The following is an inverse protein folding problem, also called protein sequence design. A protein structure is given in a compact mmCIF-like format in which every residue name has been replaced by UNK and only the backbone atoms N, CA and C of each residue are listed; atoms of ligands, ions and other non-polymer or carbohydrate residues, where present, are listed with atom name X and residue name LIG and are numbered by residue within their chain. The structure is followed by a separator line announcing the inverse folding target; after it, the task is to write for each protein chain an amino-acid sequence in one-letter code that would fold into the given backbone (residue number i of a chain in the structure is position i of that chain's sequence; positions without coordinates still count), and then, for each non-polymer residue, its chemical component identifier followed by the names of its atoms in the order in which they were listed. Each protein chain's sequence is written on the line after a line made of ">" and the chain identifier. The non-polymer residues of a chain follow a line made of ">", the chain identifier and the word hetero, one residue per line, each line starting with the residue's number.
data_IF_237921104803
#
_entry.id   IF_237921104803
#
_cell.length_a   1.000
_cell.length_b   1.000
_cell.length_c   1.000
_cell.angle_alpha   90.00
_cell.angle_beta   90.00
_cell.angle_gamma   90.00
#
_symmetry.space_group_name_H-M   'P 1'
#
loop_
_entity.id
_entity.type
_entity.pdbx_description
1 polymer ?
#
# COMPACT_ATOMS: atom_id res chain seq x y z
N UNK A 1 -3.44 -37.92 -5.74
CA UNK A 1 -3.36 -36.62 -5.64
C UNK A 1 -2.86 -36.56 -3.99
N UNK A 2 -2.15 -34.70 -4.15
CA UNK A 2 -1.52 -34.62 -2.90
C UNK A 2 -1.33 -33.11 -2.88
N UNK A 3 -2.21 -32.55 -1.96
CA UNK A 3 -2.44 -31.02 -1.46
C UNK A 3 -1.35 -30.57 -0.63
N UNK A 4 -0.95 -29.58 -0.86
CA UNK A 4 0.08 -28.69 0.53
C UNK A 4 0.07 -27.27 0.24
N UNK A 5 0.42 -26.79 1.51
CA UNK A 5 0.74 -25.13 0.97
C UNK A 5 2.10 -25.06 0.09
N UNK A 6 2.30 -23.69 -0.26
CA UNK A 6 3.43 -23.11 -0.74
C UNK A 6 4.20 -23.01 0.55
N UNK A 7 5.96 -23.26 0.06
CA UNK A 7 6.63 -23.90 1.32
C UNK A 7 6.58 -24.64 2.56
N UNK A 8 5.41 -25.83 2.34
CA UNK A 8 5.38 -26.76 3.09
C UNK A 8 6.47 -28.18 2.15
N UNK A 9 6.54 -28.93 3.60
CA UNK A 9 7.54 -30.16 2.69
C UNK A 9 6.76 -31.30 2.16
N UNK A 10 7.18 -30.97 0.75
CA UNK A 10 6.85 -32.28 -0.26
C UNK A 10 7.81 -32.77 -0.56
N UNK A 11 8.92 -33.10 0.26
CA UNK A 11 9.91 -34.24 0.13
C UNK A 11 9.14 -36.07 0.41
N UNK A 12 10.14 -36.75 -0.70
CA UNK A 12 9.04 -38.14 -0.43
C UNK A 12 8.59 -38.38 -1.77
N UNK A 13 7.75 -37.20 -2.43
CA UNK A 13 7.28 -37.43 -3.56
C UNK A 13 7.04 -36.89 -4.84
N UNK A 14 6.71 -37.75 -6.02
CA UNK A 14 6.83 -37.33 -7.23
C UNK A 14 5.86 -36.82 -8.03
N UNK A 15 5.84 -36.43 -9.02
CA UNK A 15 4.91 -35.35 -9.47
C UNK A 15 4.94 -35.47 -11.14
N UNK A 16 3.83 -36.15 -11.76
CA UNK A 16 3.81 -35.94 -13.50
C UNK A 16 3.04 -34.62 -13.89
N UNK A 17 2.20 -34.62 -12.95
CA UNK A 17 1.81 -32.88 -13.40
C UNK A 17 1.50 -32.14 -11.89
N UNK A 18 1.92 -31.00 -11.24
CA UNK A 18 1.75 -29.80 -10.46
C UNK A 18 1.27 -28.74 -11.14
N UNK A 19 0.25 -28.51 -10.16
CA UNK A 19 -0.81 -27.60 -9.82
C UNK A 19 -0.62 -26.78 -9.03
N UNK A 20 -0.60 -25.01 -9.26
CA UNK A 20 0.03 -24.20 -8.33
C UNK A 20 -0.98 -23.28 -8.61
N UNK A 21 -1.62 -22.74 -7.34
CA UNK A 21 -2.91 -21.99 -7.52
C UNK A 21 -2.64 -20.68 -6.29
N UNK A 22 -2.89 -19.86 -7.02
CA UNK A 22 -2.46 -18.43 -5.87
C UNK A 22 -1.70 -18.87 -5.11
N UNK A 23 0.01 -19.14 -5.08
CA UNK A 23 1.25 -19.37 -4.32
C UNK A 23 1.67 -18.41 -3.14
N UNK A 24 1.31 -17.06 -3.71
CA UNK A 24 1.45 -15.57 -2.72
C UNK A 24 0.24 -14.77 -2.53
N UNK A 25 0.00 -14.43 -1.24
CA UNK A 25 -0.84 -13.20 -1.08
C UNK A 25 -0.50 -12.13 -1.71
N UNK A 26 -1.54 -11.20 -1.59
CA UNK A 26 -1.58 -9.74 -2.07
C UNK A 26 0.00 -9.19 -1.15
N UNK A 27 -0.32 -9.46 -0.09
CA UNK A 27 0.65 -8.45 1.38
C UNK A 27 1.62 -9.30 1.06
N UNK A 28 1.95 -10.28 0.80
CA UNK A 28 3.57 -11.08 0.60
C UNK A 28 3.67 -10.86 -0.45
N UNK A 29 3.65 -10.85 -1.54
CA UNK A 29 3.84 -10.39 -3.07
C UNK A 29 4.82 -9.38 -3.20
N UNK A 30 4.38 -8.35 -2.16
CA UNK A 30 5.10 -7.33 -2.20
C UNK A 30 6.74 -6.77 -1.04
N UNK A 31 6.69 -7.86 -0.17
CA UNK A 31 7.56 -8.34 0.47
C UNK A 31 9.18 -9.31 -0.49
N UNK A 32 9.74 -8.62 -0.85
CA UNK A 32 10.87 -8.90 -1.88
C UNK A 32 11.54 -10.73 -1.14
N UNK A 33 11.57 -10.67 0.43
CA UNK A 33 12.09 -11.97 1.07
C UNK A 33 10.99 -12.83 0.53
N UNK A 34 9.66 -13.11 1.14
CA UNK A 34 8.97 -13.71 0.60
C UNK A 34 8.57 -13.83 -0.95
N UNK A 35 8.69 -13.46 -1.98
CA UNK A 35 9.13 -13.95 -3.28
C UNK A 35 10.19 -14.38 -3.93
N UNK A 36 11.36 -13.99 -3.06
CA UNK A 36 12.29 -14.78 -3.08
C UNK A 36 12.30 -16.58 -2.08
N UNK A 37 11.83 -16.53 -1.41
CA UNK A 37 11.14 -18.05 -0.81
C UNK A 37 10.14 -18.52 -1.01
N UNK A 38 9.53 -18.28 -1.92
CA UNK A 38 8.52 -18.88 -3.36
C UNK A 38 9.49 -19.16 -4.26
N UNK A 39 9.68 -18.40 -5.29
CA UNK A 39 10.64 -18.32 -6.18
C UNK A 39 11.89 -20.24 -5.57
N UNK A 40 12.39 -19.74 -4.65
CA UNK A 40 13.67 -20.44 -4.01
C UNK A 40 12.59 -21.80 -3.99
N UNK A 41 11.76 -21.93 -3.56
CA UNK A 41 10.71 -23.16 -3.05
C UNK A 41 10.41 -23.99 -4.13
N UNK A 42 9.72 -22.73 -5.29
CA UNK A 42 9.80 -23.61 -6.51
C UNK A 42 10.94 -24.19 -6.98
N UNK A 43 11.92 -23.74 -7.15
CA UNK A 43 13.32 -24.24 -8.01
C UNK A 43 13.89 -25.53 -7.29
N UNK A 44 14.19 -25.34 -5.77
CA UNK A 44 14.85 -26.46 -4.57
C UNK A 44 13.58 -27.62 -4.22
N UNK A 45 12.65 -26.74 -4.23
CA UNK A 45 11.49 -27.65 -3.52
C UNK A 45 10.81 -28.71 -5.20
N UNK A 46 9.49 -27.95 -5.79
CA UNK A 46 8.94 -28.84 -6.58
C UNK A 46 9.49 -28.59 -7.67
N UNK A 47 10.14 -28.42 -8.40
CA UNK A 47 11.17 -28.13 -9.32
C UNK A 47 11.69 -29.81 -9.56
N UNK A 48 13.04 -29.93 -8.76
CA UNK A 48 13.25 -31.08 -8.68
C UNK A 48 12.42 -32.41 -8.09
N UNK A 49 10.81 -32.21 -8.53
CA UNK A 49 10.21 -33.33 -7.69
C UNK A 49 9.26 -33.86 -9.39
N UNK A 50 9.68 -33.47 -9.97
CA UNK A 50 8.54 -33.14 -10.96
C UNK A 50 9.52 -34.81 -11.79
N UNK A 51 8.21 -35.79 -12.12
CA UNK A 51 9.12 -37.06 -13.07
C UNK A 51 10.03 -36.51 -14.64
N UNK A 52 10.65 -37.64 -15.40
CA UNK A 52 10.85 -37.11 -16.57
C UNK A 52 9.60 -36.89 -17.25
N UNK A 53 9.44 -35.67 -17.94
CA UNK A 53 8.17 -35.30 -18.51
C UNK A 53 7.09 -34.80 -17.75
N UNK A 54 7.30 -34.25 -16.47
CA UNK A 54 6.13 -34.04 -15.62
C UNK A 54 5.97 -32.49 -16.29
N UNK A 55 4.63 -32.06 -16.03
CA UNK A 55 4.36 -31.01 -16.51
C UNK A 55 3.94 -29.87 -15.12
N UNK A 56 4.09 -28.54 -15.19
CA UNK A 56 3.54 -27.87 -14.32
C UNK A 56 2.27 -26.68 -14.62
N UNK A 57 1.60 -26.44 -14.19
CA UNK A 57 0.42 -25.69 -14.14
C UNK A 57 0.32 -24.34 -13.35
N UNK A 58 0.77 -23.12 -13.45
CA UNK A 58 0.79 -21.88 -12.55
C UNK A 58 -0.32 -21.11 -13.14
N UNK A 59 -1.52 -21.33 -11.96
CA UNK A 59 -2.68 -20.35 -12.13
C UNK A 59 -2.02 -19.41 -11.04
N UNK A 60 -2.40 -17.66 -11.37
CA UNK A 60 -1.98 -16.79 -9.97
C UNK A 60 -2.61 -15.41 -10.83
N UNK A 61 -3.20 -14.57 -9.62
CA UNK A 61 -2.98 -13.32 -9.96
C UNK A 61 -1.22 -12.64 -10.05
N UNK A 62 -1.59 -11.74 -10.78
CA UNK A 62 0.15 -10.78 -10.92
C UNK A 62 -0.23 -9.85 -10.16
N UNK A 63 0.82 -10.00 -8.88
CA UNK A 63 0.93 -9.03 -8.00
C UNK A 63 2.20 -8.05 -8.29
N UNK A 64 2.86 -8.54 -8.96
CA UNK A 64 4.65 -7.61 -8.94
C UNK A 64 5.55 -8.30 -10.18
N UNK A 65 5.88 -7.73 -10.78
CA UNK A 65 6.83 -7.96 -11.86
C UNK A 65 7.79 -9.05 -11.59
N UNK A 66 8.59 -9.31 -10.04
CA UNK A 66 8.95 -10.64 -10.05
C UNK A 66 8.49 -11.64 -8.70
N UNK A 67 7.27 -11.95 -9.34
CA UNK A 67 6.83 -12.74 -8.75
C UNK A 67 7.13 -14.01 -9.63
N UNK A 68 6.33 -15.32 -8.63
CA UNK A 68 6.76 -16.48 -9.35
C UNK A 68 6.56 -16.60 -11.04
N UNK A 69 5.28 -15.94 -11.78
CA UNK A 69 5.36 -15.99 -12.80
C UNK A 69 6.42 -15.33 -13.30
N UNK A 70 6.76 -14.28 -12.76
CA UNK A 70 7.60 -13.37 -13.63
C UNK A 70 9.08 -13.78 -13.64
N UNK A 71 9.46 -14.49 -12.54
CA UNK A 71 10.89 -15.12 -11.99
C UNK A 71 10.73 -16.39 -13.37
N UNK A 72 9.65 -17.18 -13.22
CA UNK A 72 9.80 -17.83 -14.65
C UNK A 72 10.38 -17.82 -15.55
N UNK A 73 9.29 -16.81 -16.12
CA UNK A 73 9.26 -16.08 -17.52
C UNK A 73 11.11 -15.45 -17.76
N UNK A 74 11.50 -14.85 -17.02
CA UNK A 74 12.86 -14.21 -17.05
C UNK A 74 13.73 -15.01 -17.16
N UNK A 75 13.73 -16.03 -16.19
CA UNK A 75 14.21 -17.80 -16.62
C UNK A 75 14.44 -18.06 -17.98
N UNK A 76 12.99 -18.32 -18.58
CA UNK A 76 13.19 -18.76 -20.28
C UNK A 76 13.90 -18.30 -21.10
N UNK A 77 13.59 -16.73 -20.60
CA UNK A 77 14.71 -15.60 -21.75
C UNK A 77 15.80 -15.64 -21.27
N UNK A 78 16.19 -15.67 -20.45
CA UNK A 78 17.88 -15.29 -20.35
C UNK A 78 18.32 -16.46 -19.52
N UNK A 79 18.12 -17.75 -19.35
CA UNK A 79 18.47 -19.00 -19.27
C UNK A 79 18.93 -20.01 -20.14
N UNK A 80 19.76 -20.59 -20.75
CA UNK A 80 20.22 -22.18 -21.19
C UNK A 80 18.79 -22.82 -21.01
N UNK A 81 18.53 -23.48 -22.06
CA UNK A 81 17.47 -24.74 -21.76
C UNK A 81 16.85 -24.67 -20.31
N UNK A 82 16.12 -23.48 -20.23
CA UNK A 82 15.52 -22.91 -19.29
C UNK A 82 13.85 -23.71 -19.95
N UNK A 83 13.24 -23.94 -18.49
CA UNK A 83 12.03 -24.64 -19.18
C UNK A 83 10.64 -23.96 -19.84
N UNK A 84 10.22 -24.45 -20.94
CA UNK A 84 9.39 -23.35 -21.54
C UNK A 84 7.73 -23.31 -21.28
N UNK A 85 7.48 -22.18 -21.09
CA UNK A 85 6.09 -21.29 -20.49
C UNK A 85 5.38 -21.55 -21.94
N UNK A 86 3.76 -21.63 -22.06
CA UNK A 86 2.97 -20.99 -22.57
C UNK A 86 2.07 -20.47 -21.68
N UNK A 87 2.04 -18.91 -22.52
CA UNK A 87 1.44 -18.13 -21.37
C UNK A 87 -0.03 -17.86 -21.85
N UNK A 88 -1.15 -17.47 -20.58
CA UNK A 88 -2.09 -17.43 -21.26
C UNK A 88 -2.68 -16.51 -20.19
N UNK A 89 -2.90 -15.02 -20.71
CA UNK A 89 -3.04 -13.57 -20.18
C UNK A 89 -4.84 -13.32 -20.26
N UNK A 90 -5.59 -13.51 -19.14
CA UNK A 90 -6.85 -12.91 -19.66
C UNK A 90 -6.97 -12.00 -18.54
N UNK A 91 -7.15 -10.37 -19.23
CA UNK A 91 -6.75 -9.55 -18.56
C UNK A 91 -8.33 -9.18 -18.54
N UNK A 92 -9.19 -7.84 -17.84
CA UNK A 92 -10.56 -7.26 -17.08
C UNK A 92 -11.01 -6.87 -18.47
N UNK A 93 -10.06 -5.77 -19.22
CA UNK A 93 -10.24 -5.16 -20.20
C UNK A 93 -9.74 -5.99 -21.57
N UNK A 94 -10.26 -6.33 -22.49
CA UNK A 94 -9.41 -6.69 -23.69
C UNK A 94 -8.39 -5.82 -24.34
N UNK A 95 -7.40 -6.05 -24.41
CA UNK A 95 -6.54 -5.45 -25.01
C UNK A 95 -5.49 -6.09 -26.60
N UNK A 96 -5.34 -5.43 -27.54
CA UNK A 96 -5.18 -6.25 -28.78
C UNK A 96 -4.08 -7.98 -28.58
N UNK A 97 -3.42 -7.99 -27.77
CA UNK A 97 -2.73 -9.24 -27.71
C UNK A 97 -3.79 -10.23 -27.15
N UNK A 98 -4.90 -9.66 -26.37
CA UNK A 98 -5.80 -10.70 -25.52
C UNK A 98 -6.16 -11.34 -26.98
N UNK A 99 -7.03 -10.36 -27.46
CA UNK A 99 -8.20 -10.56 -28.25
C UNK A 99 -7.42 -11.43 -29.30
N UNK A 100 -5.88 -11.35 -30.16
CA UNK A 100 -5.20 -11.99 -30.90
C UNK A 100 -5.23 -13.49 -30.47
N UNK A 101 -4.74 -13.48 -28.65
CA UNK A 101 -4.05 -14.73 -28.58
C UNK A 101 -5.15 -15.54 -28.03
N UNK A 102 -6.27 -14.75 -27.78
CA UNK A 102 -7.74 -16.11 -26.96
C UNK A 102 -8.70 -16.28 -27.52
N UNK A 103 -8.68 -15.48 -28.99
CA UNK A 103 -9.94 -15.66 -30.11
C UNK A 103 -9.54 -16.71 -30.26
N UNK A 104 -8.21 -17.59 -31.01
CA UNK A 104 -8.56 -18.87 -31.68
C UNK A 104 -8.82 -20.09 -30.70
N UNK A 105 -8.52 -19.99 -29.05
CA UNK A 105 -8.72 -20.16 -28.44
C UNK A 105 -11.10 -20.62 -28.55
N UNK A 106 -11.38 -19.31 -28.13
CA UNK A 106 -12.70 -18.83 -27.87
C UNK A 106 -13.05 -19.70 -28.59
N UNK A 107 -12.92 -19.32 -30.39
CA UNK A 107 -13.54 -20.23 -31.70
C UNK A 107 -13.46 -21.41 -31.13
N UNK A 108 -12.44 -22.03 -30.88
CA UNK A 108 -12.78 -23.71 -30.65
C UNK A 108 -13.89 -23.75 -29.74
N UNK A 109 -14.27 -23.28 -28.71
CA UNK A 109 -14.88 -23.63 -27.44
C UNK A 109 -16.25 -22.99 -27.90
N UNK A 110 -16.68 -21.99 -28.53
CA UNK A 110 -18.00 -21.98 -29.42
C UNK A 110 -18.30 -23.21 -30.01
N UNK A 111 -17.47 -23.33 -31.06
CA UNK A 111 -17.72 -24.63 -32.27
C UNK A 111 -18.15 -25.63 -31.41
N UNK A 112 -17.36 -26.16 -29.94
CA UNK A 112 -17.46 -27.56 -28.76
C UNK A 112 -18.54 -27.47 -28.12
N UNK A 113 -19.45 -26.16 -27.85
CA UNK A 113 -20.71 -25.61 -27.61
C UNK A 113 -20.49 -25.56 -25.78
N UNK A 114 -18.98 -25.14 -25.12
CA UNK A 114 -18.80 -25.01 -24.31
C UNK A 114 -19.11 -23.17 -24.03
N UNK A 115 -19.26 -22.61 -25.17
CA UNK A 115 -19.25 -21.18 -24.87
C UNK A 115 -20.32 -20.69 -25.93
N UNK A 116 -21.34 -19.35 -25.76
CA UNK A 116 -22.18 -19.22 -26.68
C UNK A 116 -21.65 -18.31 -27.62
N UNK A 117 -22.07 -18.33 -28.59
CA UNK A 117 -21.46 -17.34 -30.01
C UNK A 117 -21.21 -15.79 -29.56
N UNK A 118 -22.45 -15.29 -28.54
CA UNK A 118 -21.50 -14.41 -28.75
C UNK A 118 -20.67 -14.01 -27.73
N UNK A 119 -19.86 -14.53 -27.21
CA UNK A 119 -18.31 -14.58 -26.67
C UNK A 119 -17.41 -14.39 -28.18
N UNK A 120 -17.70 -14.25 -29.37
CA UNK A 120 -17.13 -13.82 -30.32
C UNK A 120 -16.91 -12.10 -30.84
N UNK A 121 -17.70 -11.69 -30.01
CA UNK A 121 -17.78 -10.29 -30.43
C UNK A 121 -17.02 -9.35 -28.99
N UNK A 122 -16.22 -9.60 -28.72
CA UNK A 122 -15.10 -8.70 -27.70
C UNK A 122 -14.90 -8.00 -28.84
N UNK A 123 -14.74 -6.61 -28.62
CA UNK A 123 -13.97 -5.77 -28.49
C UNK A 123 -12.85 -4.85 -27.47
N UNK A 124 -11.67 -4.17 -28.34
CA UNK A 124 -10.68 -3.87 -27.79
C UNK A 124 -11.56 -2.85 -26.54
N UNK A 125 -10.80 -2.82 -25.34
CA UNK A 125 -11.23 -2.11 -24.10
C UNK A 125 -12.51 -2.30 -23.74
N UNK A 126 -13.30 -3.59 -24.51
CA UNK A 126 -13.95 -3.61 -23.46
C UNK A 126 -14.00 -4.94 -22.36
N UNK A 127 -14.95 -5.28 -21.31
CA UNK A 127 -14.48 -5.82 -20.47
C UNK A 127 -14.44 -7.69 -20.95
N UNK A 128 -13.66 -8.32 -20.49
CA UNK A 128 -13.93 -9.77 -21.31
C UNK A 128 -15.29 -10.04 -21.10
N UNK A 129 -15.64 -10.22 -19.77
CA UNK A 129 -16.90 -11.02 -19.28
C UNK A 129 -18.40 -9.48 -19.46
N UNK A 130 -18.20 -9.08 -20.77
CA UNK A 130 -19.41 -7.80 -20.68
C UNK A 130 -21.06 -8.48 -20.55
N UNK A 131 -21.08 -9.44 -20.67
CA UNK A 131 -22.77 -10.00 -20.48
C UNK A 131 -22.74 -11.17 -19.50
N UNK A 132 -24.34 -11.10 -18.98
CA UNK A 132 -24.65 -11.77 -17.64
C UNK A 132 -24.57 -13.61 -18.12
N UNK A 133 -24.17 -14.52 -17.63
CA UNK A 133 -23.91 -16.20 -17.34
C UNK A 133 -25.15 -16.16 -17.54
N UNK A 134 -25.63 -17.08 -18.01
CA UNK A 134 -27.08 -17.80 -18.29
C UNK A 134 -27.80 -18.52 -17.04
N UNK A 135 -26.60 -19.40 -16.78
CA UNK A 135 -27.11 -19.90 -15.82
C UNK A 135 -26.96 -19.44 -13.98
N UNK A 136 -26.15 -18.03 -14.06
CA UNK A 136 -25.80 -17.69 -12.41
C UNK A 136 -26.18 -15.86 -12.95
N UNK A 137 -26.44 -15.52 -14.01
CA UNK A 137 -26.85 -13.99 -13.92
C UNK A 137 -26.17 -13.39 -13.66
N UNK A 138 -24.90 -13.33 -13.71
CA UNK A 138 -23.22 -12.75 -13.25
C UNK A 138 -22.67 -12.34 -14.48
N UNK A 139 -22.00 -11.01 -14.19
CA UNK A 139 -20.77 -10.52 -15.46
C UNK A 139 -20.36 -9.34 -14.63
N UNK A 140 -19.28 -9.13 -15.42
CA UNK A 140 -18.29 -7.48 -14.91
C UNK A 140 -18.95 -6.71 -16.22
N UNK A 141 -19.42 -5.53 -16.34
CA UNK A 141 -19.50 -5.18 -17.53
C UNK A 141 -18.45 -4.51 -17.66
N UNK A 142 -18.19 -3.50 -18.60
CA UNK A 142 -17.46 -2.73 -18.84
C UNK A 142 -17.08 -1.31 -18.12
N UNK A 143 -18.42 -1.09 -17.70
CA UNK A 143 -18.89 0.23 -16.83
C UNK A 143 -17.98 -0.30 -15.32
N UNK A 144 -18.56 -1.50 -15.36
CA UNK A 144 -17.98 -1.83 -13.39
C UNK A 144 -16.59 -1.78 -13.53
N UNK A 145 -15.61 -2.75 -14.48
CA UNK A 145 -14.00 -2.49 -14.75
C UNK A 145 -13.78 -0.77 -15.01
N UNK A 146 -14.32 -0.13 -15.42
CA UNK A 146 -14.21 0.93 -15.37
C UNK A 146 -13.91 1.62 -14.44
N UNK A 147 -15.47 1.47 -13.35
CA UNK A 147 -15.34 2.27 -12.16
C UNK A 147 -14.42 1.42 -11.21
N UNK A 148 -13.88 0.46 -11.38
CA UNK A 148 -12.86 -0.02 -10.53
C UNK A 148 -11.28 0.46 -10.80
N UNK A 149 -10.94 0.66 -12.00
CA UNK A 149 -10.11 1.17 -12.48
C UNK A 149 -9.98 2.69 -11.99
N UNK A 150 -10.98 3.49 -11.56
CA UNK A 150 -11.03 4.75 -11.21
C UNK A 150 -10.99 5.22 -9.64
N UNK A 151 -11.17 3.82 -9.18
CA UNK A 151 -11.11 3.78 -7.74
C UNK A 151 -9.47 2.86 -7.38
N UNK A 152 -9.19 2.65 -8.08
CA UNK A 152 -8.11 1.39 -7.73
C UNK A 152 -6.57 2.58 -8.66
N UNK A 153 -5.10 2.17 -7.70
CA UNK A 153 -4.21 2.68 -8.00
C UNK A 153 -3.97 2.08 -9.81
N UNK A 154 -3.69 3.07 -10.57
CA UNK A 154 -3.01 2.18 -11.49
C UNK A 154 -2.21 0.95 -11.75
N UNK A 155 -0.92 1.23 -11.19
CA UNK A 155 -0.13 0.53 -10.95
C UNK A 155 -0.53 -1.14 -10.16
N UNK A 156 -1.48 -1.04 -9.30
CA UNK A 156 -2.47 -2.11 -8.84
C UNK A 156 -3.74 -2.50 -10.05
N UNK A 157 -4.28 -1.59 -10.57
CA UNK A 157 -5.09 -2.37 -11.42
C UNK A 157 -4.66 -2.64 -13.04
N UNK A 158 -3.49 -2.48 -13.04
CA UNK A 158 -2.72 -2.84 -14.33
C UNK A 158 -1.56 -4.21 -13.85
N UNK A 159 -1.49 -4.28 -12.53
CA UNK A 159 -0.95 -5.94 -12.39
C UNK A 159 -2.04 -6.52 -12.33
N UNK A 160 -3.40 -6.50 -11.34
CA UNK A 160 -4.39 -7.12 -11.17
C UNK A 160 -5.19 -7.83 -11.97
N UNK A 161 -5.98 -6.32 -12.94
CA UNK A 161 -6.85 -6.61 -14.11
C UNK A 161 -6.03 -6.76 -15.28
N UNK A 162 -5.18 -5.69 -15.37
CA UNK A 162 -4.21 -6.08 -16.64
C UNK A 162 -3.58 -7.24 -17.05
N UNK A 163 -2.77 -7.82 -15.58
CA UNK A 163 -2.08 -8.61 -15.61
C UNK A 163 -1.05 -8.38 -16.01
N UNK A 164 -0.78 -6.91 -16.04
CA UNK A 164 0.56 -7.01 -16.42
C UNK A 164 1.22 -5.64 -15.37
N UNK A 165 1.72 -6.17 -14.33
CA UNK A 165 2.85 -5.65 -13.11
C UNK A 165 3.72 -5.09 -14.09
N UNK A 166 3.92 -3.81 -13.58
CA UNK A 166 5.03 -2.75 -14.18
C UNK A 166 6.39 -3.19 -12.54
N UNK A 167 7.54 -2.87 -13.81
CA UNK A 167 8.43 -3.05 -12.99
C UNK A 167 8.25 -1.77 -12.08
N UNK A 168 8.66 -1.61 -10.41
CA UNK A 168 8.76 -1.11 -9.63
C UNK A 168 10.50 -0.76 -10.03
N UNK A 169 10.86 -0.01 -11.28
CA UNK A 169 11.97 0.61 -11.18
C UNK A 169 11.66 2.20 -10.97
N UNK A 170 10.47 2.27 -10.45
CA UNK A 170 10.22 3.75 -9.85
C UNK A 170 9.52 4.44 -8.87
N UNK A 171 9.55 5.37 -8.08
CA UNK A 171 9.26 5.25 -6.43
C UNK A 171 7.73 4.98 -6.40
N UNK A 172 7.05 4.35 -5.45
CA UNK A 172 6.26 3.91 -4.88
C UNK A 172 5.14 4.76 -4.85
N UNK A 173 5.55 6.28 -4.27
CA UNK A 173 5.01 7.37 -4.32
C UNK A 173 5.65 8.50 -5.00
N UNK A 174 4.81 9.23 -6.22
CA UNK A 174 5.29 10.13 -7.14
C UNK A 174 5.04 11.42 -6.77
N UNK A 175 6.27 12.30 -6.77
CA UNK A 175 5.74 13.69 -6.30
C UNK A 175 4.99 14.26 -6.87
N UNK A 176 4.53 14.23 -8.27
CA UNK A 176 3.30 14.54 -8.77
C UNK A 176 1.89 14.56 -8.32
N UNK A 177 1.80 13.08 -7.29
CA UNK A 177 0.33 13.13 -6.00
C UNK A 177 0.11 14.10 -5.20
N UNK A 178 1.54 14.43 -4.87
CA UNK A 178 1.27 15.69 -3.54
C UNK A 178 0.60 16.40 -4.26
N UNK A 179 -0.51 16.90 -3.29
CA UNK A 179 -1.45 18.17 -3.21
C UNK A 179 -0.79 19.57 -2.68
N UNK A 180 -1.23 20.88 -3.21
CA UNK A 180 -0.18 21.71 -2.32
C UNK A 180 -0.99 22.46 -1.80
N UNK A 181 -0.89 23.20 -0.43
CA UNK A 181 -1.25 24.06 0.22
C UNK A 181 -0.91 25.47 0.34
N UNK A 182 0.14 25.91 -0.20
CA UNK A 182 0.63 27.39 0.16
C UNK A 182 -0.11 28.38 0.46
N UNK A 183 -1.00 28.27 1.16
CA UNK A 183 -1.27 29.58 1.72
C UNK A 183 -0.70 29.78 2.88
N UNK A 184 -0.82 31.01 3.81
CA UNK A 184 -0.22 31.36 4.84
C UNK A 184 -0.28 31.05 6.10
N UNK A 185 -1.29 30.14 6.12
CA UNK A 185 -1.84 29.05 6.94
C UNK A 185 -2.17 27.47 6.87
N UNK A 186 -1.98 26.42 7.71
CA UNK A 186 -2.71 25.76 7.19
C UNK A 186 -4.18 25.34 7.29
N UNK A 187 -4.56 24.34 6.38
CA UNK A 187 -5.58 24.04 6.99
C UNK A 187 -6.43 23.84 7.73
N UNK A 188 -7.56 24.33 8.09
CA UNK A 188 -8.62 24.28 9.68
C UNK A 188 -8.95 22.30 10.03
N UNK A 189 -8.16 21.44 10.62
CA UNK A 189 -7.73 20.54 10.85
C UNK A 189 -8.84 19.72 11.74
N UNK A 190 -9.44 18.96 11.41
CA UNK A 190 -10.96 18.06 12.36
C UNK A 190 -10.09 17.37 13.29
N UNK A 191 -9.07 16.57 13.27
CA UNK A 191 -7.75 15.48 13.65
C UNK A 191 -6.27 15.75 13.30
N UNK A 192 -5.54 15.90 14.53
CA UNK A 192 -3.99 15.90 14.33
C UNK A 192 -3.19 15.05 15.26
N UNK A 193 -2.79 14.36 14.24
CA UNK A 193 -1.27 13.21 14.96
C UNK A 193 -0.29 13.42 14.54
N UNK A 194 0.06 13.37 15.66
CA UNK A 194 2.06 12.91 15.24
C UNK A 194 2.62 11.44 15.18
N UNK A 195 3.38 11.46 14.29
CA UNK A 195 3.84 9.74 14.05
C UNK A 195 5.59 10.11 14.69
N UNK A 196 6.12 8.93 15.54
CA UNK A 196 7.87 8.85 15.37
C UNK A 196 8.17 7.74 15.78
N UNK A 197 8.96 7.70 14.71
CA UNK A 197 9.85 6.76 14.98
C UNK A 197 11.30 6.92 15.52
N UNK A 198 11.47 6.48 16.31
CA UNK A 198 12.63 6.72 17.83
C UNK A 198 13.80 5.66 17.55
N UNK A 199 15.15 6.60 17.56
CA UNK A 199 16.20 6.00 18.00
C UNK A 199 17.22 6.33 18.93
N UNK A 200 17.89 5.88 19.86
CA UNK A 200 18.40 6.56 21.12
C UNK A 200 19.90 6.33 20.74
N UNK A 201 20.39 7.55 20.17
CA UNK A 201 21.87 7.05 19.93
C UNK A 201 21.99 8.90 19.23
N UNK A 202 23.09 9.03 19.75
CA UNK A 202 23.73 10.43 19.41
C UNK A 202 24.99 9.88 18.67
N UNK A 203 25.31 8.99 18.33
CA UNK A 203 26.35 8.03 17.20
C UNK A 203 26.33 8.43 16.02
N UNK A 204 27.38 9.61 15.19
CA UNK A 204 27.09 9.47 14.11
C UNK A 204 27.19 8.29 12.88
N UNK A 205 26.43 7.31 13.02
CA UNK A 205 26.50 5.92 12.63
C UNK A 205 25.28 5.45 13.12
N UNK A 206 24.25 5.86 13.88
CA UNK A 206 23.13 5.74 14.41
C UNK A 206 22.15 5.90 13.51
N UNK A 207 20.53 4.80 13.78
CA UNK A 207 19.76 5.77 13.02
C UNK A 207 19.16 7.41 13.45
N UNK A 208 18.49 7.66 12.42
CA UNK A 208 17.79 8.79 12.77
C UNK A 208 16.55 8.79 13.57
N UNK A 209 16.15 9.33 14.74
CA UNK A 209 14.65 9.51 14.86
C UNK A 209 13.83 10.30 14.38
N UNK A 210 12.73 10.52 13.83
CA UNK A 210 12.02 10.74 12.99
C UNK A 210 10.29 11.17 13.33
N UNK A 211 9.65 12.39 13.25
CA UNK A 211 8.61 13.12 13.31
C UNK A 211 7.78 13.58 12.27
N UNK A 212 6.53 13.37 12.06
CA UNK A 212 5.60 14.05 11.19
C UNK A 212 4.45 14.41 12.03
N UNK A 213 4.21 15.29 11.49
CA UNK A 213 2.49 15.88 12.19
C UNK A 213 1.77 15.77 10.75
N UNK A 214 0.55 15.42 10.94
CA UNK A 214 -0.57 15.01 10.13
C UNK A 214 -1.69 15.87 10.60
N UNK A 215 -2.57 16.62 9.87
CA UNK A 215 -4.03 16.58 9.87
C UNK A 215 -4.95 16.43 8.97
N UNK A 216 -6.38 15.79 9.68
CA UNK A 216 -7.11 15.76 8.84
C UNK A 216 -8.19 16.69 8.50
N UNK A 217 -8.60 16.82 6.92
CA UNK A 217 -9.58 18.13 6.66
C UNK A 217 -10.18 17.85 5.81
N UNK A 218 -11.38 18.93 5.82
CA UNK A 218 -12.45 18.89 4.93
C UNK A 218 -12.07 20.13 4.14
N UNK A 219 -12.10 19.45 2.81
CA UNK A 219 -12.85 20.53 1.61
C UNK A 219 -14.52 21.16 0.97
N UNK A 220 -14.73 20.38 1.63
CA UNK A 220 -16.80 20.34 1.33
C UNK A 220 -16.89 19.76 -0.15
N UNK A 221 -15.45 19.13 -0.92
CA UNK A 221 -16.03 18.15 -2.23
C UNK A 221 -15.98 17.28 -2.25
N UNK A 222 -15.00 16.30 -1.23
CA UNK A 222 -14.74 15.01 -1.64
C UNK A 222 -14.74 14.47 -0.06
N UNK A 223 -14.22 13.09 0.20
CA UNK A 223 -13.81 12.24 1.27
C UNK A 223 -12.58 13.04 1.94
N UNK A 224 -12.63 13.20 3.27
CA UNK A 224 -11.68 13.92 4.22
C UNK A 224 -10.01 13.74 3.67
N UNK A 225 -9.58 14.65 3.48
CA UNK A 225 -7.92 15.00 3.37
C UNK A 225 -6.67 14.94 4.19
N UNK A 226 -5.51 14.68 3.89
CA UNK A 226 -4.69 15.17 5.12
C UNK A 226 -3.73 15.85 4.64
N UNK A 227 -3.10 16.73 5.40
CA UNK A 227 -1.72 17.98 5.21
C UNK A 227 -0.73 17.35 6.36
N UNK A 228 0.29 17.34 5.82
CA UNK A 228 1.41 17.42 6.30
C UNK A 228 1.50 18.91 6.96
N UNK A 229 2.04 18.96 8.64
CA UNK A 229 1.45 20.11 9.10
C UNK A 229 3.06 20.80 9.89
N UNK A 230 4.23 19.14 9.53
CA UNK A 230 5.33 19.12 10.67
C UNK A 230 6.08 18.48 10.30
N UNK A 231 7.73 18.27 9.84
CA UNK A 231 8.54 17.74 10.05
C UNK A 231 9.75 17.53 10.57
N UNK A 232 10.59 17.11 11.63
CA UNK A 232 11.43 16.95 11.75
C UNK A 232 12.38 15.54 12.11
N UNK A 233 13.97 15.63 11.96
CA UNK A 233 14.56 14.57 11.79
C UNK A 233 16.23 15.04 12.79
N UNK A 234 16.56 13.76 13.38
CA UNK A 234 17.32 14.32 13.98
C UNK A 234 18.04 12.60 14.59
N UNK A 235 19.25 13.23 15.32
CA UNK A 235 19.75 11.95 16.22
C UNK A 235 19.86 12.72 17.35
N UNK A 236 18.92 12.69 18.88
CA UNK A 236 18.62 12.84 19.96
C UNK A 236 18.78 12.00 20.76
N UNK A 237 19.68 12.35 22.00
CA UNK A 237 19.37 11.34 23.43
C UNK A 237 18.12 11.55 23.78
N UNK A 238 17.92 10.69 25.09
CA UNK A 238 16.69 10.69 25.89
C UNK A 238 16.21 11.81 26.02
N UNK A 239 16.73 12.28 26.64
CA UNK A 239 16.54 13.47 27.68
C UNK A 239 15.93 14.82 26.48
N UNK A 240 16.58 15.06 25.17
CA UNK A 240 16.49 15.60 24.20
C UNK A 240 14.85 14.99 23.53
N UNK A 241 14.86 13.89 23.38
CA UNK A 241 13.48 13.69 22.79
C UNK A 241 12.56 13.58 23.62
N UNK A 242 12.27 13.10 25.16
CA UNK A 242 11.72 13.44 25.72
C UNK A 242 11.06 15.17 25.26
N UNK A 243 12.07 15.74 25.61
CA UNK A 243 11.19 17.34 25.66
C UNK A 243 10.88 17.67 24.34
N UNK A 244 11.58 17.39 23.17
CA UNK A 244 10.54 17.46 22.02
C UNK A 244 9.59 17.09 21.91
N UNK A 245 9.26 16.19 22.54
CA UNK A 245 8.28 15.09 22.64
C UNK A 245 6.75 15.85 23.43
N UNK A 246 7.01 17.00 24.48
CA UNK A 246 6.66 17.86 24.96
C UNK A 246 6.57 18.89 24.12
N UNK A 247 7.51 19.79 23.51
CA UNK A 247 7.51 20.95 22.92
C UNK A 247 6.70 20.98 21.71
N UNK A 248 6.31 19.54 20.72
CA UNK A 248 5.72 19.52 19.46
C UNK A 248 4.20 19.04 20.01
N UNK A 249 3.80 18.56 20.82
CA UNK A 249 2.55 18.78 21.86
C UNK A 249 1.94 19.87 21.60
N UNK A 250 2.72 20.30 22.64
CA UNK A 250 2.57 22.28 22.95
C UNK A 250 2.42 23.04 21.70
N UNK A 251 3.20 22.70 20.15
CA UNK A 251 3.13 23.48 18.82
C UNK A 251 1.47 22.74 18.40
N UNK A 252 1.65 21.73 18.28
CA UNK A 252 0.80 21.09 17.55
C UNK A 252 -0.61 21.06 17.84
N UNK A 253 -0.73 20.35 19.41
CA UNK A 253 -1.81 19.96 20.20
C UNK A 253 -2.40 18.48 19.20
N UNK A 254 -1.73 17.94 19.00
CA UNK A 254 -2.15 16.67 18.69
C UNK A 254 -3.19 15.40 19.24
N UNK A 255 -4.61 15.33 18.85
CA UNK A 255 -5.33 14.37 19.32
C UNK A 255 -4.60 13.00 19.62
N UNK A 256 -3.48 12.50 19.07
CA UNK A 256 -2.83 11.28 19.45
C UNK A 256 -1.69 11.45 18.48
N UNK A 257 -0.35 10.70 19.68
CA UNK A 257 0.75 10.67 19.38
C UNK A 257 1.02 9.40 19.56
N UNK A 258 1.57 8.44 17.71
CA UNK A 258 1.64 7.75 17.66
C UNK A 258 3.52 7.01 17.74
N UNK A 259 4.00 6.17 18.71
CA UNK A 259 5.29 6.02 18.73
C UNK A 259 5.32 4.37 18.37
N UNK A 260 6.15 4.39 17.12
CA UNK A 260 6.93 2.17 17.42
C UNK A 260 7.00 1.65 18.49
N UNK A 261 6.55 0.73 18.78
CA UNK A 261 6.73 -0.25 19.98
C UNK A 261 8.19 -0.83 19.58
N UNK A 262 9.44 -0.25 19.13
CA UNK A 262 10.66 -0.40 19.44
C UNK A 262 10.98 -0.63 21.29
N UNK A 263 12.03 -1.36 21.08
CA UNK A 263 13.22 -1.04 22.36
C UNK A 263 13.04 -0.09 22.39
N UNK A 264 13.88 1.18 22.18
CA UNK A 264 14.19 2.68 22.34
C UNK A 264 12.37 3.19 22.27
N UNK A 265 11.41 3.20 21.70
CA UNK A 265 9.91 3.57 22.37
C UNK A 265 9.63 3.48 23.58
N UNK A 266 9.65 2.16 24.28
CA UNK A 266 9.00 1.42 25.23
C UNK A 266 9.72 2.54 26.31
N UNK A 267 10.80 3.02 26.60
CA UNK A 267 10.94 3.74 28.16
C UNK A 267 10.27 4.71 27.34
N UNK A 268 10.05 5.65 26.35
CA UNK A 268 9.65 6.92 25.98
C UNK A 268 8.06 7.05 26.11
N UNK A 269 7.59 5.60 25.63
CA UNK A 269 5.69 5.40 25.75
C UNK A 269 5.65 5.64 27.34
N UNK A 270 6.53 4.89 28.12
CA UNK A 270 6.13 4.58 29.42
C UNK A 270 6.24 6.37 30.17
N UNK A 271 7.16 7.13 29.91
CA UNK A 271 7.25 8.46 30.47
C UNK A 271 6.37 9.27 30.25
N UNK A 272 6.08 9.14 28.58
CA UNK A 272 5.42 10.19 28.36
C UNK A 272 3.83 10.02 28.66
N UNK A 273 3.31 8.89 28.83
CA UNK A 273 2.13 8.42 29.21
C UNK A 273 1.87 9.01 30.96
N UNK A 274 2.93 8.97 31.74
CA UNK A 274 2.86 9.86 33.07
C UNK A 274 2.87 11.11 32.67
N UNK A 275 3.08 11.84 32.00
CA UNK A 275 2.95 13.55 31.59
C UNK A 275 1.40 14.03 31.13
N UNK A 276 0.41 12.78 30.82
CA UNK A 276 -1.10 13.10 30.31
C UNK A 276 -1.31 13.38 29.04
N UNK A 277 0.09 13.22 28.18
CA UNK A 277 -0.26 13.10 26.66
C UNK A 277 -0.84 11.82 25.97
N UNK A 278 -1.05 12.21 24.47
CA UNK A 278 -2.47 11.02 24.23
C UNK A 278 -1.48 10.46 23.17
N UNK A 279 -0.88 9.17 24.15
CA UNK A 279 0.48 8.31 23.18
C UNK A 279 -0.40 6.95 22.97
N UNK A 280 -0.28 6.53 21.91
CA UNK A 280 -0.51 4.99 21.02
C UNK A 280 0.84 4.81 20.75
N UNK A 281 0.80 3.36 21.25
CA UNK A 281 1.53 2.49 20.76
C UNK A 281 1.07 2.07 19.32
N UNK A 282 2.45 1.75 18.22
CA UNK A 282 1.95 1.70 17.04
C UNK A 282 2.75 0.07 17.20
N UNK A 283 2.26 -0.87 16.49
CA UNK A 283 3.09 -2.14 16.26
C UNK A 283 2.78 -2.45 14.24
N UNK A 284 3.76 -2.34 14.21
CA UNK A 284 3.88 -3.05 12.79
C UNK A 284 3.58 -4.03 12.42
N UNK A 285 2.63 -4.50 11.71
CA UNK A 285 2.22 -5.71 11.36
C UNK A 285 2.16 -6.08 9.92
N UNK A 286 3.28 -5.24 9.24
CA UNK A 286 3.43 -5.62 7.78
C UNK A 286 5.08 -4.72 7.87
N UNK A 287 5.75 -5.48 6.57
CA UNK A 287 7.01 -4.85 6.17
C UNK A 287 6.75 -2.92 5.79
N UNK A 288 7.93 -2.28 5.42
CA UNK A 288 8.10 -0.96 5.62
C UNK A 288 6.99 -0.85 3.80
N UNK A 289 7.44 -1.65 2.87
CA UNK A 289 7.13 -1.91 1.31
C UNK A 289 6.32 -1.98 1.40
N UNK A 290 5.23 -2.94 2.17
CA UNK A 290 3.71 -3.56 2.41
C UNK A 290 3.08 -2.12 2.78
N UNK A 291 3.21 -1.51 4.08
CA UNK A 291 2.75 -0.45 4.73
C UNK A 291 2.54 0.97 3.28
N UNK A 292 3.64 1.17 2.78
CA UNK A 292 3.28 2.31 1.59
C UNK A 292 2.39 2.03 0.75
N UNK A 293 2.45 0.78 -0.07
CA UNK A 293 1.38 0.40 -0.76
C UNK A 293 -0.15 0.33 -0.88
N UNK A 294 -0.27 -0.01 1.00
CA UNK A 294 -1.56 0.34 1.70
C UNK A 294 -1.54 1.67 1.26
N UNK A 295 -1.17 2.96 1.59
CA UNK A 295 -1.55 4.17 1.86
C UNK A 295 -1.46 4.62 0.06
N UNK A 296 -0.65 4.27 -0.87
CA UNK A 296 -0.31 4.72 -2.26
C UNK A 296 -1.80 5.44 -2.96
N UNK A 297 -3.66 4.76 -2.52
CA UNK A 297 -4.45 5.15 -3.51
C UNK A 297 -4.72 6.51 -2.61
N UNK A 298 -4.79 7.20 -1.33
CA UNK A 298 -4.24 7.83 -1.17
C UNK A 298 -3.53 9.21 -1.76
N UNK A 299 -2.46 8.79 -1.94
CA UNK A 299 -1.77 9.46 -2.93
C UNK A 299 -2.32 9.64 -4.13
N UNK A 300 -2.31 8.36 -4.68
CA UNK A 300 -3.09 8.48 -6.66
C UNK A 300 -4.67 9.36 -6.42
N UNK A 301 -5.15 9.20 -5.73
CA UNK A 301 -6.35 10.28 -5.68
C UNK A 301 -6.62 11.82 -5.14
N UNK A 302 -5.16 12.12 -5.03
CA UNK A 302 -5.19 13.53 -4.48
C UNK A 302 -5.44 14.11 -3.13
N UNK A 303 -5.36 13.05 -2.61
CA UNK A 303 -5.64 13.59 -1.01
C UNK A 303 -4.88 13.85 0.06
N UNK A 304 -3.66 14.02 -0.25
CA UNK A 304 -2.22 13.95 0.56
C UNK A 304 -1.82 15.39 -0.43
N UNK A 305 -1.50 16.63 1.19
CA UNK A 305 -1.30 17.97 0.70
C UNK A 305 0.11 18.26 1.89
N UNK A 306 0.95 18.59 1.06
CA UNK A 306 2.06 19.32 1.95
C UNK A 306 2.31 20.92 0.84
N UNK A 307 2.82 21.53 2.14
CA UNK A 307 3.59 22.71 2.00
C UNK A 307 4.94 23.17 0.88
N UNK A 308 4.37 23.06 -0.04
CA UNK A 308 5.59 23.13 -1.16
C UNK A 308 7.00 24.12 -0.94
N UNK A 309 6.73 25.13 -0.10
CA UNK A 309 7.16 26.03 -0.07
C UNK A 309 8.63 26.10 1.43
N UNK A 310 7.99 24.82 1.82
CA UNK A 310 9.27 24.43 3.14
C UNK A 310 9.79 23.32 3.02
N UNK A 311 11.23 23.67 3.79
CA UNK A 311 12.46 23.12 3.23
C UNK A 311 12.22 21.64 3.83
N UNK A 312 11.47 21.36 5.28
CA UNK A 312 11.06 20.25 6.01
C UNK A 312 10.15 19.40 5.38
N UNK A 313 9.13 20.12 4.65
CA UNK A 313 7.96 19.11 3.64
C UNK A 313 9.31 18.81 2.77
N UNK A 314 9.67 19.42 1.97
CA UNK A 314 10.64 18.73 0.56
C UNK A 314 11.42 17.42 1.02
N UNK A 315 11.96 17.36 2.39
CA UNK A 315 12.62 16.34 2.69
C UNK A 315 11.83 15.25 2.52
N UNK A 316 10.68 15.43 3.62
CA UNK A 316 9.77 14.33 3.27
C UNK A 316 9.27 13.53 2.13
N UNK A 317 8.94 15.02 1.08
CA UNK A 317 8.61 14.37 -0.08
C UNK A 317 9.55 14.00 -1.30
N UNK A 318 10.89 14.08 -0.99
CA UNK A 318 11.59 13.52 -1.55
C UNK A 318 12.10 12.40 -1.34
N UNK A 319 12.01 12.46 0.43
CA UNK A 319 12.20 10.41 0.81
C UNK A 319 11.18 9.85 0.30
N UNK A 320 10.06 10.32 0.07
CA UNK A 320 8.90 9.55 -0.09
C UNK A 320 8.95 9.03 -1.99
N UNK A 321 9.29 9.90 -2.35
CA UNK A 321 9.79 10.20 -4.19
C UNK A 321 10.88 8.81 -4.24
N UNK A 322 11.81 8.74 -3.71
CA UNK A 322 13.31 7.93 -3.38
C UNK A 322 12.65 6.39 -3.17
N UNK A 323 11.96 6.72 -2.21
CA UNK A 323 11.44 4.88 -1.60
C UNK A 323 10.94 4.05 -2.56
N UNK A 324 11.64 2.37 -2.70
CA UNK A 324 12.03 1.94 -1.36
C UNK A 324 13.61 1.88 -2.38
N UNK A 325 14.17 2.93 -2.75
CA UNK A 325 15.58 2.99 -3.21
C UNK A 325 16.48 3.94 -2.50
N UNK A 326 16.12 5.04 -1.96
CA UNK A 326 16.66 5.60 -1.42
C UNK A 326 17.17 5.56 -0.47
N UNK A 327 18.05 6.08 -0.24
CA UNK A 327 19.58 6.64 0.95
C UNK A 327 18.59 6.38 2.41
N UNK A 328 17.39 7.00 2.65
CA UNK A 328 17.07 7.58 4.26
C UNK A 328 15.68 6.86 4.13
N UNK A 329 14.66 6.51 4.99
CA UNK A 329 13.56 5.86 5.31
C UNK A 329 12.96 6.12 6.25
N UNK A 330 13.50 7.10 7.22
CA UNK A 330 13.00 7.33 8.46
C UNK A 330 11.36 8.10 8.46
N UNK A 331 11.23 8.87 7.70
CA UNK A 331 9.98 9.45 7.41
C UNK A 331 8.94 8.64 6.51
N UNK A 332 9.00 7.70 6.30
CA UNK A 332 8.47 6.74 5.43
C UNK A 332 7.94 6.25 6.80
N UNK A 333 8.48 5.43 7.63
CA UNK A 333 8.05 4.99 8.58
C UNK A 333 6.82 5.81 9.36
N UNK A 334 7.05 7.07 9.65
CA UNK A 334 6.35 7.58 10.18
C UNK A 334 5.14 8.79 9.28
N UNK A 335 5.37 8.53 8.33
CA UNK A 335 4.42 8.80 7.44
C UNK A 335 3.58 7.51 6.73
N UNK A 336 3.64 6.62 6.68
CA UNK A 336 3.03 4.95 6.50
C UNK A 336 2.22 4.53 8.04
N UNK A 337 3.09 5.11 9.10
CA UNK A 337 2.14 4.94 10.58
C UNK A 337 1.19 5.86 10.63
N UNK A 338 1.23 7.21 10.72
CA UNK A 338 0.46 7.97 10.56
C UNK A 338 -0.58 7.57 9.49
N UNK A 339 -0.90 7.22 8.45
CA UNK A 339 -1.71 7.62 6.92
C UNK A 339 -2.58 6.23 7.47
N UNK A 340 -1.80 5.06 7.73
CA UNK A 340 -2.94 3.71 8.19
C UNK A 340 -3.21 3.98 9.52
N UNK A 341 -3.12 4.20 10.06
CA UNK A 341 -3.40 4.71 11.69
C UNK A 341 -5.00 5.54 11.30
N UNK A 342 -5.20 6.65 10.74
CA UNK A 342 -5.98 7.51 10.43
C UNK A 342 -7.15 6.52 9.53
N UNK A 343 -6.93 6.07 8.50
CA UNK A 343 -7.08 4.59 7.69
C UNK A 343 -8.27 3.92 8.30
N UNK A 344 -7.46 3.16 9.52
CA UNK A 344 -7.72 2.34 10.20
C UNK A 344 -8.78 2.54 11.49
N UNK A 345 -8.42 3.88 11.72
CA UNK A 345 -9.81 4.28 12.39
C UNK A 345 -11.11 5.23 12.44
N UNK A 346 -11.01 5.02 10.06
CA UNK A 346 -12.27 5.89 9.97
C UNK A 346 -12.06 7.46 10.15
N UNK A 347 -10.70 7.77 10.13
CA UNK A 347 -10.37 9.27 9.99
C UNK A 347 -10.65 9.88 8.68
N UNK A 348 -10.36 9.20 7.82
CA UNK A 348 -10.36 9.72 5.95
C UNK A 348 -11.27 8.82 5.38
N UNK A 349 -11.97 7.87 5.99
CA UNK A 349 -13.20 7.50 5.05
C UNK A 349 -14.50 8.52 4.94
N UNK A 350 -15.80 8.08 4.15
CA UNK A 350 -16.71 9.01 3.94
C UNK A 350 -17.16 7.83 4.83
N UNK A 351 -18.03 8.46 6.09
CA UNK A 351 -19.53 7.88 6.24
C UNK A 351 -20.70 9.24 6.12
N UNK A 352 -21.54 9.02 5.35
CA UNK A 352 -23.08 9.97 5.12
C UNK A 352 -23.25 10.97 6.47
N UNK A 353 -23.17 10.51 7.64
CA UNK A 353 -23.93 11.03 8.35
C UNK A 353 -23.28 11.19 9.62
N UNK A 354 -21.97 10.75 9.97
CA UNK A 354 -21.70 10.79 12.14
C UNK A 354 -20.26 11.63 11.68
N UNK A 355 -19.80 12.26 10.40
CA UNK A 355 -18.46 12.58 10.80
C UNK A 355 -18.72 14.38 11.15
N UNK A 356 -19.59 15.19 10.45
CA UNK A 356 -19.44 16.49 10.36
C UNK A 356 -20.35 16.98 11.84
N UNK A 357 -20.80 16.10 12.63
CA UNK A 357 -21.10 16.81 13.87
C UNK A 357 -20.35 16.57 15.02
N UNK A 358 -19.14 15.55 14.98
CA UNK A 358 -18.07 15.25 15.73
C UNK A 358 -16.88 15.92 15.14
N UNK A 359 -16.41 16.09 13.81
CA UNK A 359 -15.75 17.30 13.02
C UNK A 359 -15.85 18.57 14.14
N UNK A 360 -17.13 19.05 13.95
CA UNK A 360 -17.67 20.60 14.22
C UNK A 360 -17.56 20.61 15.75
N UNK A 361 -17.39 19.23 16.67
CA UNK A 361 -18.00 19.48 17.81
C UNK A 361 -16.02 19.30 18.66
N UNK A 362 -15.60 19.18 17.43
CA UNK A 362 -14.22 18.86 18.36
C UNK A 362 -13.11 20.01 17.56
N UNK A 363 -13.59 20.44 16.62
CA UNK A 363 -13.08 22.01 16.40
C UNK A 363 -13.43 23.01 17.35
N UNK A 364 -14.96 22.67 18.05
CA UNK A 364 -15.55 23.57 19.12
C UNK A 364 -14.79 23.76 20.56
N UNK A 365 -14.62 22.01 20.81
CA UNK A 365 -14.04 22.10 22.30
C UNK A 365 -12.61 22.09 22.14
N UNK A 366 -11.84 22.40 21.17
CA UNK A 366 -10.52 22.86 20.19
C UNK A 366 -10.34 24.49 20.79
N UNK A 367 -11.60 25.42 20.41
CA UNK A 367 -11.47 26.82 20.18
C UNK A 367 -11.72 26.85 21.90
N UNK A 368 -12.59 26.36 22.26
CA UNK A 368 -13.13 26.43 23.92
C UNK A 368 -11.67 26.26 24.81
N UNK A 369 -10.88 25.30 24.31
CA UNK A 369 -9.59 25.15 25.47
C UNK A 369 -8.09 26.01 24.90
N UNK A 370 -8.94 26.59 23.52
CA UNK A 370 -7.97 27.61 22.97
C UNK A 370 -8.56 29.03 24.06
N UNK A 371 -9.37 29.63 23.93
CA UNK A 371 -10.03 30.60 24.56
C UNK A 371 -9.94 30.26 26.36
N UNK A 372 -10.17 29.19 26.89
CA UNK A 372 -10.07 28.92 28.13
C UNK A 372 -8.36 28.99 29.10
N UNK A 373 -7.79 28.71 27.91
CA UNK A 373 -5.98 28.70 28.36
C UNK A 373 -6.03 30.79 28.16
N UNK A 374 -7.00 31.70 27.84
CA UNK A 374 -6.44 32.83 27.32
C UNK A 374 -7.43 34.09 28.73
N UNK A 375 -8.24 32.90 29.45
CA UNK A 375 -8.83 33.81 30.50
C UNK A 375 -7.97 33.67 31.39
N UNK A 376 -7.14 32.47 31.79
CA UNK A 376 -6.40 32.26 32.69
C UNK A 376 -5.24 33.47 33.09
N UNK A 377 -5.15 33.76 32.25
CA UNK A 377 -3.63 35.09 32.15
C UNK A 377 -4.53 36.25 33.02
N UNK A 378 -5.40 36.46 33.33
CA UNK A 378 -5.80 37.58 33.55
C UNK A 378 -6.81 37.32 35.29
N UNK A 379 -5.74 36.54 36.34
CA UNK A 379 -5.90 36.24 37.69
C UNK A 379 -4.37 36.16 38.28
#
# INVERSE_FOLDING_TARGET
>A
FLAAGSGSGIAGFGAHLAIIDDPISEQDAYSKTRRDSLNSWYSSGLRTRLMPGGKVVLVMTRWHETDLAGFLLDQQENAPMADKWEVVRIPALNTTESLETLEPARKKLVKQGYLSQDFTKLKLGESFWPEPDKENGFCWTTSDIIRTKNNTPAFKFDALYGQSPSSEEGNILKAEWWQDWTKDEAPECTYIIQSWDTAFSTRTTADYSAITTWGVFDNGVSAPNVCLLGAERGRWDYPTLRQKAIDKYEQHQPDSILIEKKASGQSLIQDLRMTGLPIFEFNPDRDKVARVYAITALFHNGRIYAPHDRTWAHEVMEEARTFPTGNHDDYIDTLSQALLWMRNGGYIEHSENTWVDKAEQRVYNRKEAAYGKKRGLYY
#
